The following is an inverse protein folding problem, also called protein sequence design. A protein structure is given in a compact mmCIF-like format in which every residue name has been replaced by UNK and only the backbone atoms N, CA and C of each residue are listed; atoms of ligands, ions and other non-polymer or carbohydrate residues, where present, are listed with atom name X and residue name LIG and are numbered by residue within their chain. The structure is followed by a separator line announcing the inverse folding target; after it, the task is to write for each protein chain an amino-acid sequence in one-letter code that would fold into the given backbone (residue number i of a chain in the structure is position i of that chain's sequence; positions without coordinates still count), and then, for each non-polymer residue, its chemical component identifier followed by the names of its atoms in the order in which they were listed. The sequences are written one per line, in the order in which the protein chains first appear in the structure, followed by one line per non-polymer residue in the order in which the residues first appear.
data_IF_065973124669
#
_entry.id   IF_065973124669
#
_cell.length_a   1.000
_cell.length_b   1.000
_cell.length_c   1.000
_cell.angle_alpha   90.00
_cell.angle_beta   90.00
_cell.angle_gamma   90.00
#
_symmetry.space_group_name_H-M   'P 1'
#
loop_
_entity.id
_entity.type
_entity.pdbx_description
1 polymer ?
#
# COMPACT_ATOMS: atom_id res chain seq x y z
N UNK A 1 -22.05 -3.62 4.05
CA UNK A 1 -21.62 -4.12 5.56
C UNK A 1 -20.81 -4.84 5.54
N UNK A 2 -20.45 -6.02 6.10
CA UNK A 2 -19.92 -7.02 6.08
C UNK A 2 -18.74 -7.05 4.83
N UNK A 3 -19.84 -7.87 3.95
CA UNK A 3 -19.27 -8.02 2.59
C UNK A 3 -18.64 -6.77 2.06
N UNK A 4 -19.43 -5.37 2.10
CA UNK A 4 -18.55 -4.02 1.74
C UNK A 4 -17.51 -4.09 2.49
N UNK A 5 -17.07 -4.23 3.59
CA UNK A 5 -15.84 -4.18 4.08
C UNK A 5 -14.95 -5.64 3.49
N UNK A 6 -15.16 -6.42 3.36
CA UNK A 6 -14.40 -7.93 3.14
C UNK A 6 -13.86 -7.38 1.51
N UNK A 7 -14.66 -6.48 0.89
CA UNK A 7 -14.36 -6.56 -0.62
C UNK A 7 -13.19 -4.90 -0.62
N UNK A 8 -13.21 -4.25 0.20
CA UNK A 8 -12.72 -3.08 0.83
C UNK A 8 -11.07 -3.56 0.90
N UNK A 9 -11.40 -4.36 2.01
CA UNK A 9 -9.69 -4.64 2.56
C UNK A 9 -9.27 -5.49 1.42
N UNK A 10 -9.99 -6.39 0.92
CA UNK A 10 -9.35 -7.35 -0.38
C UNK A 10 -8.49 -6.18 -1.23
N UNK A 11 -9.40 -5.35 -2.24
CA UNK A 11 -8.74 -4.23 -2.59
C UNK A 11 -7.58 -3.45 -2.02
N UNK A 12 -7.40 -3.54 -1.02
CA UNK A 12 -5.89 -2.32 -0.07
C UNK A 12 -5.23 -3.73 -0.09
N UNK A 13 -5.32 -5.04 -0.20
CA UNK A 13 -4.23 -5.81 -0.03
C UNK A 13 -3.90 -6.00 -1.34
N UNK A 14 -4.30 -6.29 -2.33
CA UNK A 14 -3.95 -6.34 -3.86
C UNK A 14 -3.08 -5.17 -4.15
N UNK A 15 -3.67 -3.47 -3.44
CA UNK A 15 -2.89 -2.85 -4.26
C UNK A 15 -1.48 -2.71 -3.20
N UNK A 16 -1.49 -3.10 -2.52
CA UNK A 16 -0.38 -3.00 -1.22
C UNK A 16 0.52 -4.41 -1.64
N UNK A 17 -0.21 -5.22 -1.83
CA UNK A 17 0.87 -6.48 -2.37
C UNK A 17 2.02 -5.87 -4.43
N UNK A 18 0.77 -5.21 -5.16
CA UNK A 18 1.71 -4.96 -6.02
C UNK A 18 2.04 -4.22 -5.79
N UNK A 19 2.07 -3.05 -4.57
CA UNK A 19 2.77 -2.11 -4.70
C UNK A 19 4.72 -2.98 -4.01
N UNK A 20 4.83 -4.14 -2.98
CA UNK A 20 5.46 -5.25 -2.73
C UNK A 20 6.20 -5.70 -3.90
N UNK A 21 5.74 -6.02 -4.64
CA UNK A 21 5.77 -7.04 -5.42
C UNK A 21 6.78 -5.69 -7.01
N UNK A 22 6.31 -4.68 -7.38
CA UNK A 22 6.98 -3.15 -7.60
C UNK A 22 8.23 -2.78 -7.59
N UNK A 23 8.10 -3.02 -5.69
CA UNK A 23 9.61 -2.73 -4.84
C UNK A 23 10.53 -3.28 -5.24
N UNK A 24 10.40 -5.27 -5.26
CA UNK A 24 11.05 -6.00 -5.28
C UNK A 24 11.44 -5.97 -6.78
N UNK A 25 10.65 -6.16 -7.73
CA UNK A 25 10.98 -5.72 -8.81
C UNK A 25 12.54 -4.72 -9.57
N UNK A 26 11.61 -3.53 -9.00
CA UNK A 26 12.97 -2.44 -8.89
C UNK A 26 14.17 -3.15 -8.37
N UNK A 27 14.45 -3.16 -7.24
CA UNK A 27 15.89 -3.51 -6.56
C UNK A 27 16.31 -4.79 -7.81
N UNK A 28 15.49 -5.78 -7.52
CA UNK A 28 16.36 -7.00 -9.58
C UNK A 28 17.04 -6.02 -10.22
N UNK A 29 15.85 -5.19 -10.95
CA UNK A 29 16.12 -4.57 -12.30
C UNK A 29 17.60 -3.67 -12.03
N UNK A 30 17.78 -2.77 -10.69
CA UNK A 30 18.77 -1.67 -10.40
C UNK A 30 20.22 -2.65 -10.46
N UNK A 31 19.95 -3.77 -10.07
CA UNK A 31 21.12 -4.78 -9.31
C UNK A 31 21.66 -5.34 -10.97
N UNK A 32 20.96 -5.03 -11.83
CA UNK A 32 21.61 -5.73 -13.50
C UNK A 32 22.57 -3.97 -13.75
N UNK A 33 23.81 -4.93 -14.22
CA UNK A 33 25.16 -3.91 -14.57
C UNK A 33 24.44 -3.34 -16.01
N UNK A 34 23.47 -4.04 -16.32
CA UNK A 34 22.90 -3.10 -18.12
C UNK A 34 21.84 -3.44 -18.03
N UNK A 35 20.65 -3.16 -18.77
CA UNK A 35 19.44 -2.87 -19.24
C UNK A 35 19.31 -2.63 -20.13
N UNK A 36 18.35 -4.01 -20.77
CA UNK A 36 17.77 -3.63 -22.66
C UNK A 36 17.21 -2.37 -22.53
N UNK A 37 16.77 -2.39 -23.49
CA UNK A 37 15.41 -1.26 -23.62
C UNK A 37 14.26 -1.50 -22.86
N UNK A 38 13.88 -2.85 -22.96
CA UNK A 38 12.53 -3.36 -22.66
C UNK A 38 12.22 -3.67 -20.87
N UNK A 39 13.73 -3.89 -20.43
CA UNK A 39 13.92 -3.55 -19.36
C UNK A 39 14.22 -2.72 -18.59
N UNK A 40 14.48 -1.47 -19.37
CA UNK A 40 14.17 -0.06 -18.78
C UNK A 40 12.65 0.58 -18.61
N UNK A 41 11.73 0.39 -20.21
CA UNK A 41 10.73 0.47 -19.99
C UNK A 41 10.03 0.28 -18.51
N UNK A 42 10.42 -1.62 -18.75
CA UNK A 42 9.53 -2.53 -17.01
C UNK A 42 9.80 -1.57 -15.71
N UNK A 43 11.33 -1.66 -15.62
CA UNK A 43 11.59 -0.55 -14.79
C UNK A 43 11.30 0.66 -14.28
N UNK A 44 10.86 1.70 -15.23
CA UNK A 44 10.07 2.91 -15.69
C UNK A 44 8.17 2.64 -14.88
N UNK A 45 8.04 1.59 -15.40
CA UNK A 45 6.28 1.26 -14.98
C UNK A 45 6.18 0.96 -13.65
N UNK A 46 7.30 0.24 -12.95
CA UNK A 46 7.31 0.06 -11.69
C UNK A 46 7.67 1.58 -10.68
N UNK A 47 8.60 1.95 -11.00
CA UNK A 47 8.87 3.03 -10.44
C UNK A 47 7.45 4.03 -10.39
N UNK A 48 6.91 4.53 -11.41
CA UNK A 48 5.37 5.13 -11.51
C UNK A 48 4.48 4.28 -10.58
N UNK A 49 4.27 3.15 -10.69
CA UNK A 49 3.64 2.59 -9.90
C UNK A 49 3.48 2.65 -8.53
N UNK A 50 5.55 2.49 -8.16
CA UNK A 50 5.37 2.90 -6.49
C UNK A 50 5.45 4.27 -6.30
N UNK A 51 5.66 5.55 -6.96
CA UNK A 51 5.90 6.46 -6.94
C UNK A 51 3.65 7.37 -6.25
N UNK A 52 2.87 6.86 -7.57
CA UNK A 52 1.73 6.96 -7.00
C UNK A 52 1.13 6.14 -5.70
N UNK A 53 1.51 5.32 -5.51
CA UNK A 53 1.26 5.18 -3.99
C UNK A 53 1.73 5.95 -2.74
N UNK A 54 3.11 6.01 -2.75
CA UNK A 54 3.81 6.53 -1.76
C UNK A 54 3.18 8.10 -1.46
N UNK A 55 2.48 8.88 -3.27
CA UNK A 55 2.08 10.11 -3.42
C UNK A 55 0.69 10.02 -2.70
N UNK A 56 0.49 9.04 -2.70
CA UNK A 56 -1.37 9.04 -2.39
C UNK A 56 -1.47 8.64 -0.61
N UNK A 57 -0.43 7.88 -0.43
CA UNK A 57 -0.20 7.98 1.09
C UNK A 57 0.01 9.50 1.75
N UNK A 58 1.26 10.39 1.20
CA UNK A 58 1.54 11.37 1.45
C UNK A 58 0.22 12.53 1.71
N UNK A 59 -1.05 12.17 1.39
CA UNK A 59 -1.69 12.86 0.76
C UNK A 59 -3.21 12.95 2.71
N UNK A 60 -2.44 11.85 3.27
CA UNK A 60 -2.84 11.29 4.59
C UNK A 60 -2.37 12.19 5.60
N UNK A 61 -3.00 12.10 6.62
CA UNK A 61 -2.33 13.17 7.90
C UNK A 61 -1.16 11.64 8.74
N UNK A 62 -0.37 12.11 9.71
CA UNK A 62 0.81 11.42 10.14
C UNK A 62 -0.41 9.78 10.92
N UNK A 63 -1.35 10.20 11.48
CA UNK A 63 -2.00 8.73 11.81
C UNK A 63 -2.36 8.04 10.93
N UNK A 64 -3.05 8.33 10.19
CA UNK A 64 -3.34 7.81 9.03
C UNK A 64 -2.47 6.90 8.12
N UNK A 65 -1.08 7.70 8.15
CA UNK A 65 -0.43 6.87 7.37
C UNK A 65 1.01 6.27 8.01
N UNK A 66 0.76 6.41 9.25
CA UNK A 66 1.45 5.08 10.35
C UNK A 66 0.23 3.74 9.77
N UNK A 67 -1.40 3.85 9.62
CA UNK A 67 -1.92 2.89 9.72
C UNK A 67 -1.93 2.24 8.50
N UNK A 68 -1.59 3.00 7.48
CA UNK A 68 -1.74 2.32 6.16
C UNK A 68 -0.25 2.01 6.05
N UNK A 69 0.86 2.10 6.39
CA UNK A 69 1.94 1.71 6.42
C UNK A 69 2.06 0.38 7.41
N UNK A 70 1.69 0.54 8.22
CA UNK A 70 2.10 -0.73 9.16
C UNK A 70 0.84 -1.64 9.24
N UNK A 71 0.13 -1.74 8.53
CA UNK A 71 -1.16 -2.43 8.25
C UNK A 71 -0.52 -3.33 6.56
N UNK A 72 -0.63 -2.11 5.50
CA UNK A 72 -0.42 -2.73 4.32
C UNK A 72 0.50 -3.04 3.79
N UNK A 73 0.96 -1.29 3.75
CA UNK A 73 2.72 -1.24 2.56
C UNK A 73 3.95 -2.13 3.40
N UNK A 74 4.24 -1.44 4.94
CA UNK A 74 5.42 -2.44 5.22
C UNK A 74 4.77 -2.84 6.29
N UNK A 75 3.85 -3.73 6.16
CA UNK A 75 3.26 -4.75 7.13
C UNK A 75 4.14 -5.24 8.46
N UNK A 76 3.56 -5.03 9.82
CA UNK A 76 4.35 -5.50 11.05
C UNK A 76 3.04 -6.47 11.31
N UNK A 77 3.80 -7.42 12.25
CA UNK A 77 2.91 -8.30 12.77
C UNK A 77 1.30 -8.52 12.96
N UNK A 78 0.69 -9.14 12.99
CA UNK A 78 -0.79 -9.08 13.25
C UNK A 78 -0.81 -8.74 14.54
N UNK A 79 -1.71 -7.48 14.61
CA UNK A 79 -2.25 -6.92 16.13
C UNK A 79 -1.47 -6.02 16.80
N UNK A 80 -0.18 -5.40 16.04
CA UNK A 80 0.71 -4.28 16.04
C UNK A 80 -0.02 -3.57 16.62
N UNK A 81 -1.53 -2.89 16.56
CA UNK A 81 -1.82 -1.91 16.76
C UNK A 81 -3.27 -2.03 18.25
N UNK A 82 -3.02 -3.47 19.18
CA UNK A 82 -3.67 -3.50 20.24
C UNK A 82 -3.41 -3.20 21.66
N UNK A 83 -1.87 -2.70 21.60
CA UNK A 83 -1.68 -2.10 22.69
C UNK A 83 -1.78 -0.10 22.32
N UNK A 84 -2.70 0.38 21.47
CA UNK A 84 -2.49 1.57 21.26
C UNK A 84 -4.30 2.17 21.06
N UNK A 85 -4.88 0.84 20.42
CA UNK A 85 -6.36 1.45 20.08
C UNK A 85 -7.18 -0.39 21.06
N UNK A 86 -8.68 0.19 20.70
CA UNK A 86 -9.69 -1.00 21.66
C UNK A 86 -9.82 -1.49 19.98
N UNK A 87 -10.03 -2.79 19.74
CA UNK A 87 -10.92 -3.54 18.32
C UNK A 87 -11.38 -2.97 17.64
N UNK A 88 -12.30 -2.13 18.31
CA UNK A 88 -13.76 -1.28 17.36
C UNK A 88 -13.16 -0.11 17.01
N UNK A 89 -12.12 0.21 17.83
CA UNK A 89 -11.99 1.76 16.97
C UNK A 89 -10.64 1.47 16.42
N UNK A 90 -10.05 0.78 16.50
CA UNK A 90 -9.18 0.18 15.29
C UNK A 90 -9.77 -0.38 14.05
N UNK A 91 -10.52 -1.36 13.62
CA UNK A 91 -11.60 -1.53 13.01
C UNK A 91 -12.15 -0.76 11.75
N UNK A 92 -12.25 0.52 12.99
CA UNK A 92 -13.86 1.77 12.33
C UNK A 92 -12.35 2.71 11.89
N UNK A 93 -11.54 2.81 12.30
CA UNK A 93 -10.24 3.45 11.79
C UNK A 93 -10.01 3.23 10.13
N UNK A 94 -9.40 1.73 10.49
CA UNK A 94 -8.84 1.11 9.01
C UNK A 94 -9.91 1.64 8.06
N UNK A 95 -11.07 0.73 8.03
CA UNK A 95 -12.03 0.89 7.51
C UNK A 95 -12.09 2.37 6.69
N UNK A 96 -12.56 3.69 7.83
CA UNK A 96 -12.57 5.05 6.88
C UNK A 96 -11.71 5.40 6.12
N UNK A 97 -9.96 4.66 6.11
CA UNK A 97 -8.69 5.25 5.77
C UNK A 97 -8.60 4.43 4.21
N UNK A 98 -8.86 2.91 4.73
CA UNK A 98 -8.94 2.62 3.58
C UNK A 98 -10.24 2.81 2.26
N UNK A 99 -11.10 3.08 2.99
CA UNK A 99 -11.80 4.17 2.14
C UNK A 99 -11.75 5.27 0.87
N UNK A 100 -10.95 5.67 1.96
CA UNK A 100 -10.40 7.07 1.38
C UNK A 100 -9.69 6.96 0.71
N UNK A 101 -8.60 6.05 1.18
CA UNK A 101 -7.25 5.69 0.14
C UNK A 101 -7.98 4.96 -1.32
N UNK A 102 -8.84 4.27 -1.75
CA UNK A 102 -9.57 3.68 -2.96
C UNK A 102 -10.37 4.71 -3.62
N UNK A 103 -10.64 6.00 -2.67
CA UNK A 103 -11.01 6.90 -3.24
C UNK A 103 -10.20 7.70 -4.53
N UNK A 104 -9.16 7.99 -3.76
CA UNK A 104 -7.78 9.06 -4.31
C UNK A 104 -7.11 8.60 -4.89
N UNK A 105 -6.87 7.06 -4.63
CA UNK A 105 -5.90 6.66 -5.84
C UNK A 105 -6.28 6.06 -6.96
N UNK A 106 -5.09 6.50 -8.29
CA UNK A 106 -5.78 6.02 -9.51
C UNK A 106 -6.17 4.22 -9.87
N UNK A 107 -6.65 3.98 -10.54
CA UNK A 107 -6.96 2.56 -10.57
C UNK A 107 -7.68 2.46 -11.88
#
# INVERSE_FOLDING_TARGET
MIKQRAIEHKAMLSIASNFQYSVGRIYQLKDQQTLSASQQDILSLYEKYVAQVVECIYKFNPLERTILEREYFTPLPTGWWEAIYSRSTFYRLRLNITRKFLRVFPR
#
